data_IF_224072512523
#
_entry.id   IF_224072512523
#
_cell.length_a   1.000
_cell.length_b   1.000
_cell.length_c   1.000
_cell.angle_alpha   90.00
_cell.angle_beta   90.00
_cell.angle_gamma   90.00
#
_symmetry.space_group_name_H-M   'P 1'
#
loop_
_entity.id
_entity.type
_entity.pdbx_description
1 polymer ?
#
# COMPACT_ATOMS: atom_id res chain seq x y z
N UNK A 1 -24.84 -3.46 -2.70
CA UNK A 1 -23.76 -3.41 -1.30
C UNK A 1 -21.90 -3.51 -2.14
N UNK A 2 -21.58 -3.41 -1.56
CA UNK A 2 -20.15 -3.11 -2.51
C UNK A 2 -19.52 -4.41 -2.01
N UNK A 3 -19.02 -5.21 -3.45
CA UNK A 3 -18.60 -6.26 -2.93
C UNK A 3 -17.37 -6.53 -2.38
N UNK A 4 -16.81 -6.98 -1.42
CA UNK A 4 -15.33 -7.13 -0.74
C UNK A 4 -14.06 -7.75 -1.71
N UNK A 5 -14.20 -6.94 -3.15
CA UNK A 5 -12.95 -7.86 -3.92
C UNK A 5 -11.83 -6.86 -4.09
N UNK A 6 -10.71 -7.47 -4.53
CA UNK A 6 -9.55 -6.50 -5.33
C UNK A 6 -9.96 -5.31 -5.87
N UNK A 7 -11.01 -5.37 -6.77
CA UNK A 7 -11.07 -4.68 -7.73
C UNK A 7 -11.57 -3.57 -7.24
N UNK A 8 -12.65 -3.96 -5.81
CA UNK A 8 -13.32 -2.71 -5.18
C UNK A 8 -12.02 -2.23 -4.14
N UNK A 9 -11.53 -3.45 -3.46
CA UNK A 9 -10.17 -2.34 -3.26
C UNK A 9 -9.36 -1.54 -3.95
N UNK A 10 -8.94 -1.77 -4.82
CA UNK A 10 -8.04 -0.79 -5.51
C UNK A 10 -9.08 0.67 -6.19
N UNK A 11 -10.10 0.43 -6.53
CA UNK A 11 -10.60 1.26 -6.85
C UNK A 11 -10.97 2.37 -5.64
N UNK A 12 -11.67 1.71 -4.67
CA UNK A 12 -11.76 2.75 -2.98
C UNK A 12 -10.27 3.56 -2.97
N UNK A 13 -8.89 2.47 -2.91
CA UNK A 13 -7.63 3.34 -2.97
C UNK A 13 -7.57 4.11 -3.28
N UNK A 14 -7.36 3.96 -4.88
CA UNK A 14 -7.06 5.15 -5.61
C UNK A 14 -7.92 5.95 -5.83
N UNK A 15 -9.31 6.06 -5.61
CA UNK A 15 -10.05 7.45 -5.11
C UNK A 15 -9.56 8.18 -4.12
N UNK A 16 -10.02 7.89 -2.97
CA UNK A 16 -8.86 8.07 -1.51
C UNK A 16 -7.52 9.15 -2.08
N UNK A 17 -7.01 8.33 -2.75
CA UNK A 17 -5.49 8.93 -3.28
C UNK A 17 -5.84 10.13 -3.73
N UNK A 18 -6.46 10.05 -5.01
CA UNK A 18 -6.64 10.74 -5.84
C UNK A 18 -7.24 12.43 -5.24
N UNK A 19 -8.02 11.67 -4.06
CA UNK A 19 -8.91 13.43 -3.69
C UNK A 19 -7.54 13.57 -2.76
N UNK A 20 -6.74 13.42 -1.95
CA UNK A 20 -5.70 13.78 -1.42
C UNK A 20 -4.33 14.26 -2.43
N UNK A 21 -4.09 13.80 -3.32
CA UNK A 21 -2.52 13.73 -3.96
C UNK A 21 -2.78 14.18 -5.57
N UNK A 22 -4.13 14.36 -6.02
CA UNK A 22 -4.40 14.92 -7.56
C UNK A 22 -3.63 16.39 -7.66
N UNK A 23 -3.91 17.19 -6.57
CA UNK A 23 -3.21 18.40 -6.30
C UNK A 23 -1.55 18.72 -6.77
N UNK A 24 -0.65 17.39 -6.60
CA UNK A 24 0.55 17.03 -6.20
C UNK A 24 1.31 16.94 -7.68
N UNK A 25 2.27 17.90 -8.36
CA UNK A 25 2.88 17.97 -9.54
C UNK A 25 3.70 16.75 -10.24
N UNK A 26 3.66 15.94 -9.15
CA UNK A 26 3.69 14.23 -9.37
C UNK A 26 2.72 13.39 -9.45
N UNK A 27 1.32 13.79 -9.42
CA UNK A 27 0.69 12.70 -9.35
C UNK A 27 0.71 11.95 -11.03
N UNK A 28 0.50 11.01 -11.10
CA UNK A 28 0.04 10.12 -12.24
C UNK A 28 -0.48 9.33 -12.18
N UNK A 29 -1.53 8.66 -12.48
CA UNK A 29 -2.60 7.65 -12.52
C UNK A 29 -2.34 5.99 -12.52
N UNK A 30 -1.40 5.78 -13.73
CA UNK A 30 -0.80 4.44 -14.20
C UNK A 30 -0.07 4.84 -13.33
N UNK A 31 1.43 5.83 -12.62
CA UNK A 31 2.09 5.09 -11.52
C UNK A 31 1.38 5.28 -10.46
N UNK A 32 0.39 5.60 -9.90
CA UNK A 32 -0.44 5.51 -8.44
C UNK A 32 -0.87 3.84 -8.42
N UNK A 33 -1.53 3.34 -9.68
CA UNK A 33 -2.16 1.95 -9.65
C UNK A 33 -1.03 1.41 -9.77
N UNK A 34 -0.35 1.16 -10.22
CA UNK A 34 1.19 0.35 -10.13
C UNK A 34 1.44 0.95 -8.26
N UNK A 35 1.48 1.76 -7.58
CA UNK A 35 1.63 1.42 -6.63
C UNK A 35 0.88 1.16 -5.26
N UNK A 36 -0.41 1.25 -5.87
CA UNK A 36 -1.59 0.73 -5.19
C UNK A 36 -1.14 -1.10 -5.29
N UNK A 37 -1.02 -1.97 -6.92
CA UNK A 37 -0.83 -2.95 -6.58
C UNK A 37 0.51 -3.52 -6.26
N UNK A 38 1.46 -2.75 -6.03
CA UNK A 38 2.46 -3.30 -5.39
C UNK A 38 2.08 -3.21 -3.97
N UNK A 39 1.56 -2.51 -3.26
CA UNK A 39 1.55 -2.43 -2.01
C UNK A 39 0.12 -3.55 -1.33
N UNK A 40 -0.43 -3.96 -2.59
CA UNK A 40 -1.56 -4.79 -1.95
C UNK A 40 -0.83 -6.22 -2.00
N UNK A 41 0.13 -6.62 -3.24
CA UNK A 41 0.75 -8.01 -3.36
C UNK A 41 1.87 -8.00 -1.54
N UNK A 42 2.74 -6.63 -1.54
CA UNK A 42 3.59 -6.60 -0.22
C UNK A 42 2.88 -7.12 0.55
N UNK A 43 1.40 -6.99 1.52
CA UNK A 43 0.32 -7.36 2.20
C UNK A 43 0.07 -8.36 2.24
N UNK A 44 -0.27 -8.87 1.44
CA UNK A 44 -0.92 -10.45 0.95
C UNK A 44 0.77 -11.20 1.29
N UNK A 45 2.00 -11.02 1.00
CA UNK A 45 3.29 -12.09 1.41
C UNK A 45 3.08 -12.01 2.65
N UNK A 46 3.20 -10.30 3.19
CA UNK A 46 3.15 -10.38 4.63
C UNK A 46 2.54 -11.36 5.44
N UNK A 47 1.23 -11.63 5.31
CA UNK A 47 0.00 -12.07 5.84
C UNK A 47 0.35 -13.38 5.51
N UNK A 48 0.81 -13.87 4.24
CA UNK A 48 1.37 -15.59 4.28
C UNK A 48 -0.14 -16.22 4.32
N UNK A 49 -0.67 -16.14 3.69
CA UNK A 49 -2.43 -17.20 3.46
C UNK A 49 -1.97 -18.28 3.22
N UNK A 50 -2.64 -19.28 3.86
CA UNK A 50 -2.65 -20.93 3.55
C UNK A 50 -3.20 -21.22 2.44
N UNK A 51 -2.71 -22.43 2.05
CA UNK A 51 -2.93 -22.53 0.71
C UNK A 51 -5.00 -23.41 0.52
N UNK A 52 -4.96 -23.44 2.08
CA UNK A 52 -6.71 -23.45 1.87
C UNK A 52 -7.76 -22.58 1.98
N UNK A 53 -6.97 -20.86 2.08
CA UNK A 53 -7.68 -20.33 1.51
C UNK A 53 -8.37 -19.90 0.84
N UNK A 54 -10.01 -19.37 0.53
CA UNK A 54 -10.03 -19.41 -1.44
C UNK A 54 -9.74 -17.95 -2.00
N UNK A 55 -9.96 -17.44 -3.08
CA UNK A 55 -9.92 -16.30 -3.10
C UNK A 55 -10.33 -15.29 -2.51
N UNK A 56 -12.27 -15.17 -2.45
CA UNK A 56 -13.07 -14.38 -1.93
C UNK A 56 -12.67 -14.22 -0.31
N UNK A 57 -11.69 -15.35 0.02
CA UNK A 57 -11.38 -14.91 1.81
C UNK A 57 -9.84 -14.04 1.53
N UNK A 58 -9.43 -14.41 0.67
CA UNK A 58 -8.00 -13.39 0.76
C UNK A 58 -8.45 -11.89 0.49
N UNK A 59 -9.60 -11.74 -0.85
CA UNK A 59 -10.18 -10.57 -1.04
C UNK A 59 -10.60 -9.84 0.51
N UNK A 60 -11.23 -10.73 0.80
CA UNK A 60 -11.98 -9.87 2.20
C UNK A 60 -10.85 -9.70 3.26
N UNK A 61 -10.09 -10.17 3.16
CA UNK A 61 -8.64 -10.15 4.60
C UNK A 61 -8.25 -8.93 3.87
N UNK A 62 -7.84 -8.61 2.64
CA UNK A 62 -7.12 -7.84 2.17
C UNK A 62 -8.25 -6.07 2.24
N UNK A 63 -8.82 -6.17 2.12
CA UNK A 63 -10.35 -5.56 2.30
C UNK A 63 -9.76 -4.43 3.52
N UNK A 64 -10.04 -5.92 5.28
CA UNK A 64 -9.81 -4.83 5.99
C UNK A 64 -8.52 -4.56 6.33
N UNK A 65 -7.12 -4.68 5.35
CA UNK A 65 -6.32 -3.65 5.60
C UNK A 65 -6.35 -2.39 4.63
N UNK A 66 -7.10 -1.87 3.98
CA UNK A 66 -7.45 -0.88 3.27
C UNK A 66 -6.36 0.57 4.04
N UNK A 67 -7.00 0.49 5.13
CA UNK A 67 -6.06 1.44 5.79
C UNK A 67 -4.61 1.68 5.62
N UNK A 68 -3.83 0.68 5.95
CA UNK A 68 -2.73 0.11 5.99
C UNK A 68 -2.27 0.39 5.05
N UNK A 69 -2.94 -0.20 3.52
CA UNK A 69 -2.54 0.01 2.35
C UNK A 69 -2.17 1.54 1.66
N UNK A 70 -3.16 2.38 2.07
CA UNK A 70 -2.90 3.68 1.74
C UNK A 70 -1.88 4.71 2.39
N UNK A 71 -2.07 3.98 3.90
CA UNK A 71 -0.26 4.62 4.46
C UNK A 71 1.00 4.06 3.32
N UNK A 72 1.05 3.02 2.60
CA UNK A 72 2.39 2.91 2.21
C UNK A 72 1.77 3.01 0.53
N UNK A 73 0.94 3.11 0.08
CA UNK A 73 0.89 4.26 -0.69
C UNK A 73 1.46 5.93 -0.64
N UNK A 74 1.25 6.20 -0.09
CA UNK A 74 1.28 7.52 0.33
C UNK A 74 2.89 7.79 0.88
N UNK A 75 3.40 7.40 1.70
CA UNK A 75 4.99 7.47 2.22
C UNK A 75 5.31 7.00 0.82
N UNK A 76 5.24 5.94 -0.08
CA UNK A 76 6.03 5.82 -1.01
C UNK A 76 6.00 6.66 -2.11
N UNK A 77 4.78 7.72 -2.11
CA UNK A 77 4.56 8.85 -3.37
C UNK A 77 5.19 9.79 -2.78
N UNK A 78 5.25 10.40 -1.95
CA UNK A 78 6.17 11.14 -0.97
C UNK A 78 7.09 10.96 -1.07
N UNK A 79 7.89 9.83 -0.53
CA UNK A 79 9.36 9.38 -0.76
C UNK A 79 10.06 9.75 -2.03
N UNK A 80 9.15 9.19 -3.77
CA UNK A 80 9.48 9.38 -4.65
C UNK A 80 9.54 10.74 -5.38
N UNK A 81 8.60 11.50 -4.99
CA UNK A 81 8.94 13.17 -4.69
C UNK A 81 9.97 14.11 -4.01
N UNK A 82 10.24 13.30 -3.09
CA UNK A 82 11.54 13.49 -2.26
C UNK A 82 12.88 13.59 -2.67
N UNK A 83 13.10 12.39 -3.25
CA UNK A 83 13.92 11.20 -4.21
C UNK A 83 14.20 12.50 -5.29
N UNK A 84 13.73 13.20 -6.30
CA UNK A 84 13.77 14.07 -6.91
C UNK A 84 14.25 15.54 -6.81
N UNK A 85 14.44 15.68 -5.61
CA UNK A 85 15.28 16.99 -4.80
C UNK A 85 16.54 16.97 -4.44
N UNK A 86 16.79 15.83 -4.27
CA UNK A 86 18.23 15.40 -3.92
C UNK A 86 18.76 15.93 -3.20
N UNK A 87 17.92 16.25 -2.06
CA UNK A 87 18.34 16.39 -0.77
C UNK A 87 18.40 15.57 0.29
N UNK A 88 19.18 14.23 0.17
CA UNK A 88 19.15 13.21 0.68
C UNK A 88 20.55 13.29 1.61
N UNK A 89 20.26 13.18 2.92
CA UNK A 89 21.37 12.60 4.00
C UNK A 89 21.04 11.01 4.04
N UNK A 90 22.40 10.28 4.08
CA UNK A 90 21.89 8.85 4.66
C UNK A 90 21.20 8.59 5.97
N UNK A 91 21.11 9.11 6.94
CA UNK A 91 19.97 9.35 7.99
C UNK A 91 18.54 9.61 7.32
N UNK A 92 18.44 9.83 6.20
CA UNK A 92 17.13 10.53 5.99
C UNK A 92 16.21 8.85 5.17
N UNK A 93 17.63 8.80 4.22
CA UNK A 93 17.24 6.89 3.96
C UNK A 93 17.38 5.72 4.87
N UNK A 94 17.68 5.92 6.11
CA UNK A 94 17.18 4.91 7.18
C UNK A 94 16.17 5.31 7.83
N UNK A 95 15.70 6.65 8.22
CA UNK A 95 14.81 6.81 8.74
C UNK A 95 13.20 6.93 7.56
N UNK A 96 13.52 6.75 6.12
CA UNK A 96 12.42 6.44 5.75
C UNK A 96 12.01 4.46 5.93
N UNK A 97 13.33 3.66 5.66
CA UNK A 97 12.99 2.32 5.74
C UNK A 97 12.34 2.16 7.03
N UNK A 98 12.54 2.99 8.25
CA UNK A 98 11.94 2.25 9.58
C UNK A 98 10.15 2.83 9.54
N UNK A 99 10.47 3.65 9.15
CA UNK A 99 8.87 4.56 8.99
C UNK A 99 7.85 3.45 7.53
N UNK A 100 8.77 3.18 6.74
CA UNK A 100 7.91 2.57 5.66
C UNK A 100 7.11 0.82 6.36
N UNK A 101 8.62 0.85 7.68
CA UNK A 101 8.12 -0.95 8.27
C UNK A 101 7.03 -0.44 9.20
N UNK A 102 6.76 0.55 9.65
CA UNK A 102 5.97 0.97 10.72
C UNK A 102 4.23 1.11 9.79
N UNK A 103 4.10 1.14 8.97
CA UNK A 103 3.45 1.05 7.42
C UNK A 103 2.57 0.13 8.09
N UNK A 104 3.66 -1.18 7.97
CA UNK A 104 2.92 -3.11 8.26
C UNK A 104 2.34 -2.83 9.82
N UNK A 105 2.90 -2.21 10.27
CA UNK A 105 2.18 -2.33 11.94
C UNK A 105 0.89 -3.45 11.91
N UNK A 106 0.53 -4.27 12.87
CA UNK A 106 -0.29 -5.20 12.82
C UNK A 106 -1.05 -5.85 11.73
N UNK A 107 0.12 -5.38 10.65
CA UNK A 107 0.13 -7.07 9.46
C UNK A 107 0.83 -8.10 10.11
N UNK A 108 0.06 -9.24 10.37
CA UNK A 108 0.96 -10.41 10.83
C UNK A 108 0.15 -11.72 10.04
N UNK A 109 1.39 -12.74 10.05
CA UNK A 109 1.05 -13.60 9.08
C UNK A 109 0.26 -14.72 9.22
N UNK A 110 -0.23 -15.23 8.63
CA UNK A 110 -1.64 -15.86 9.09
C UNK A 110 -0.81 -17.42 9.50
N UNK A 111 -0.34 -17.60 8.72
CA UNK A 111 0.52 -19.49 8.68
C UNK A 111 1.80 -18.24 9.17
N UNK A 112 2.67 -19.34 10.22
CA UNK A 112 3.72 -19.01 10.79
C UNK A 112 4.84 -20.51 9.98
N UNK A 113 4.31 -21.64 9.08
CA UNK A 113 5.22 -22.30 8.59
C UNK A 113 5.25 -22.06 7.04
#
# INVERSE_FOLDING_TARGET
>A
MAEMNLDSLRTEIISSLEKRLSGEPSWNIDVMTDMVNDAIEEVKKARRYPSTYTQAQIDVDLYSYKSQIKKICIYDFNRDGAEGQNIHSENNVYRGFEDRKKCFAGILPISIF
#
